data_IF_033181923879
#
_entry.id   IF_033181923879
#
_cell.length_a   1.000
_cell.length_b   1.000
_cell.length_c   1.000
_cell.angle_alpha   90.00
_cell.angle_beta   90.00
_cell.angle_gamma   90.00
#
_symmetry.space_group_name_H-M   'P 1'
#
loop_
_entity.id
_entity.type
_entity.pdbx_description
1 polymer ?
#
# COMPACT_ATOMS: atom_id res chain seq x y z
N UNK A 1 -6.34 -0.71 -8.04
CA UNK A 1 -7.43 -0.28 -6.99
C UNK A 1 -7.16 0.68 -6.18
N UNK A 2 -6.26 0.81 -5.32
CA UNK A 2 -6.18 2.06 -4.79
C UNK A 2 -5.49 3.62 -5.08
N UNK A 3 -5.66 3.50 -6.80
CA UNK A 3 -5.42 4.27 -7.65
C UNK A 3 -7.38 5.05 -7.57
N UNK A 4 -8.37 4.32 -7.67
CA UNK A 4 -9.60 4.35 -7.16
C UNK A 4 -10.74 4.60 -5.83
N UNK A 5 -9.72 4.46 -4.58
CA UNK A 5 -9.97 4.37 -3.56
C UNK A 5 -10.60 5.95 -3.02
N UNK A 6 -11.66 5.66 -2.14
CA UNK A 6 -12.06 6.89 -1.99
C UNK A 6 -12.11 6.54 -0.19
N UNK A 7 -11.66 7.43 0.64
CA UNK A 7 -10.91 7.99 1.98
C UNK A 7 -12.36 8.57 2.20
N UNK A 8 -12.91 8.53 3.95
CA UNK A 8 -13.90 9.75 3.96
C UNK A 8 -13.15 10.56 5.04
N UNK A 9 -12.44 11.75 4.07
CA UNK A 9 -11.69 12.92 4.46
C UNK A 9 -12.54 13.70 5.61
N UNK A 10 -13.71 13.44 6.13
CA UNK A 10 -14.66 14.23 7.03
C UNK A 10 -14.26 13.39 8.44
N UNK A 11 -13.58 12.26 8.56
CA UNK A 11 -13.83 11.70 9.76
C UNK A 11 -12.84 11.52 10.36
N UNK A 12 -13.26 12.06 11.75
CA UNK A 12 -12.24 12.40 12.73
C UNK A 12 -11.37 11.15 13.31
N UNK A 13 -11.03 9.85 12.82
CA UNK A 13 -10.23 9.03 12.81
C UNK A 13 -10.25 8.54 11.17
N UNK A 14 -9.27 7.97 10.32
CA UNK A 14 -8.82 7.19 9.32
C UNK A 14 -8.94 6.05 9.76
N UNK A 15 -8.01 5.18 10.75
CA UNK A 15 -8.58 3.90 11.11
C UNK A 15 -9.43 3.25 11.23
N UNK A 16 -10.28 4.03 12.38
CA UNK A 16 -11.74 4.15 12.87
C UNK A 16 -12.79 4.09 11.86
N UNK A 17 -12.81 4.75 10.81
CA UNK A 17 -13.23 4.66 9.67
C UNK A 17 -13.40 3.86 8.80
N UNK A 18 -11.96 3.48 8.49
CA UNK A 18 -11.51 2.19 7.77
C UNK A 18 -12.21 0.86 8.64
N UNK A 19 -12.29 0.95 9.80
CA UNK A 19 -12.66 -0.44 10.36
C UNK A 19 -14.42 -0.26 11.03
N UNK A 20 -14.82 0.63 10.81
CA UNK A 20 -16.10 0.36 10.68
C UNK A 20 -16.77 -0.90 9.53
N UNK A 21 -17.79 -1.80 10.91
CA UNK A 21 -17.81 -2.83 9.92
C UNK A 21 -19.17 -2.22 8.84
N UNK A 22 -20.06 -1.41 9.52
CA UNK A 22 -21.68 -0.50 8.70
C UNK A 22 -21.17 -0.21 6.92
N UNK A 23 -22.17 -0.99 6.29
CA UNK A 23 -21.53 -0.85 5.01
C UNK A 23 -20.62 -1.68 3.90
N UNK A 24 -19.82 -2.29 4.76
CA UNK A 24 -18.28 -2.92 4.16
C UNK A 24 -18.56 -3.66 2.89
N UNK A 25 -17.76 -3.13 2.31
CA UNK A 25 -17.71 -3.97 0.63
C UNK A 25 -15.98 -4.65 0.53
N UNK A 26 -15.76 -5.57 0.14
CA UNK A 26 -14.66 -6.14 0.79
C UNK A 26 -13.87 -5.95 -0.54
N UNK A 27 -14.15 -5.26 -1.22
CA UNK A 27 -13.26 -4.78 -2.75
C UNK A 27 -13.09 -3.62 -2.60
N UNK A 28 -14.02 -2.51 -2.16
CA UNK A 28 -13.74 -1.04 -2.11
C UNK A 28 -12.98 -0.98 -0.62
N UNK A 29 -12.82 -1.70 0.06
CA UNK A 29 -11.79 -2.01 1.54
C UNK A 29 -10.79 -2.76 0.92
N UNK A 30 -10.25 -3.51 0.48
CA UNK A 30 -9.26 -3.74 -0.30
C UNK A 30 -8.38 -2.88 -0.87
N UNK A 31 -9.43 -1.52 -1.73
CA UNK A 31 -8.93 -0.80 -2.29
C UNK A 31 -8.20 0.78 -1.52
N UNK A 32 -9.18 0.58 -0.38
CA UNK A 32 -8.88 1.41 0.44
C UNK A 32 -7.57 0.88 1.39
N UNK A 33 -7.12 -0.20 1.54
CA UNK A 33 -6.36 -0.62 2.53
C UNK A 33 -4.52 -0.57 1.45
N UNK A 34 -4.82 -1.08 0.31
CA UNK A 34 -4.17 -0.82 -0.62
C UNK A 34 -3.27 1.14 -0.97
N UNK A 35 -4.34 1.78 -0.70
CA UNK A 35 -4.52 3.19 -0.80
C UNK A 35 -3.15 3.76 0.85
N UNK A 36 -3.95 3.25 1.77
CA UNK A 36 -3.12 3.36 2.90
C UNK A 36 -1.77 2.45 3.03
N UNK A 37 -2.20 1.40 2.71
CA UNK A 37 -0.41 0.93 2.61
C UNK A 37 0.74 2.17 1.84
N UNK A 38 0.15 2.31 0.72
CA UNK A 38 1.35 3.29 -0.09
C UNK A 38 1.56 4.68 0.52
N UNK A 39 0.59 5.01 1.25
CA UNK A 39 0.53 6.01 1.86
C UNK A 39 1.90 6.07 3.31
N UNK A 40 1.61 4.90 4.11
CA UNK A 40 2.41 4.61 4.97
C UNK A 40 4.24 4.21 4.16
N UNK A 41 3.90 3.47 3.32
CA UNK A 41 5.45 3.33 2.62
C UNK A 41 6.32 5.24 2.40
N UNK A 42 5.49 5.69 1.86
CA UNK A 42 5.55 7.43 1.80
C UNK A 42 6.09 7.99 2.49
N UNK A 43 5.74 7.72 3.98
CA UNK A 43 6.38 7.93 5.33
C UNK A 43 8.01 7.69 5.80
N UNK A 44 7.36 6.39 6.13
CA UNK A 44 8.19 5.22 6.47
C UNK A 44 9.74 5.42 5.57
N UNK A 45 9.32 5.59 4.40
CA UNK A 45 10.69 5.91 3.44
C UNK A 45 11.60 7.39 3.67
N UNK A 46 10.96 8.22 4.26
CA UNK A 46 11.09 9.95 4.21
C UNK A 46 11.67 9.73 6.03
N UNK A 47 11.46 8.64 6.44
CA UNK A 47 12.09 8.41 8.07
C UNK A 47 13.51 7.19 7.74
N UNK A 48 13.87 6.78 6.09
CA UNK A 48 14.92 5.75 6.38
C UNK A 48 15.88 5.72 5.14
N UNK A 49 16.98 6.15 5.32
CA UNK A 49 18.16 6.67 4.13
C UNK A 49 18.16 5.67 2.92
N UNK A 50 17.88 5.88 2.05
CA UNK A 50 18.32 4.85 0.65
C UNK A 50 19.44 4.07 1.28
N UNK A 51 20.22 4.91 1.23
CA UNK A 51 21.96 4.17 1.63
C UNK A 51 21.69 3.33 3.11
N UNK A 52 20.45 2.97 3.84
CA UNK A 52 20.32 1.95 4.48
C UNK A 52 19.99 0.98 4.02
N UNK A 53 18.29 1.39 4.04
CA UNK A 53 17.04 0.57 2.88
C UNK A 53 16.44 1.15 2.18
N UNK A 54 16.56 0.62 0.74
CA UNK A 54 15.42 1.29 -0.25
C UNK A 54 14.09 0.13 -0.06
N UNK A 55 12.89 1.39 0.45
CA UNK A 55 11.85 1.20 0.73
C UNK A 55 10.71 1.40 -0.34
N UNK A 56 10.38 0.07 -0.81
CA UNK A 56 9.22 0.60 -2.26
C UNK A 56 7.87 0.06 -1.82
N UNK A 57 6.71 0.35 -2.32
CA UNK A 57 5.27 -0.22 -2.53
C UNK A 57 5.52 -0.74 -3.96
N UNK A 58 5.48 -2.28 -3.66
CA UNK A 58 5.46 -2.88 -5.32
C UNK A 58 3.85 -3.45 -5.70
N UNK A 59 3.71 -3.03 -6.99
CA UNK A 59 2.51 -3.57 -7.33
C UNK A 59 2.90 -4.15 -8.43
N UNK A 60 2.63 -5.86 -8.04
CA UNK A 60 3.48 -7.06 -9.30
C UNK A 60 1.91 -7.36 -10.20
N UNK A 61 0.63 -6.39 -10.38
CA UNK A 61 -0.59 -6.42 -11.33
C UNK A 61 -1.27 -7.40 -10.94
N UNK A 62 -2.02 -7.95 -11.86
CA UNK A 62 -3.03 -8.84 -11.53
C UNK A 62 -1.41 -10.29 -11.73
N UNK A 63 -2.24 -11.17 -10.80
CA UNK A 63 -0.85 -12.46 -10.87
C UNK A 63 -1.98 -13.99 -10.82
N UNK A 64 -2.32 -14.57 -11.65
CA UNK A 64 -2.56 -15.57 -11.61
C UNK A 64 -2.14 -16.99 -10.94
N UNK A 65 -2.99 -17.76 -10.36
CA UNK A 65 -2.47 -19.09 -9.53
C UNK A 65 -2.36 -18.52 -7.99
N UNK A 66 -2.47 -17.00 -7.80
CA UNK A 66 -2.49 -17.06 -6.13
C UNK A 66 -3.93 -17.68 -5.32
N UNK A 67 -3.91 -17.60 -4.17
CA UNK A 67 -4.79 -17.51 -3.19
C UNK A 67 -5.64 -16.48 -3.06
N UNK A 68 -5.58 -15.76 -4.01
CA UNK A 68 -6.29 -13.78 -3.69
C UNK A 68 -8.02 -14.10 -3.91
N UNK A 69 -8.72 -13.74 -2.82
CA UNK A 69 -10.15 -13.95 -2.42
C UNK A 69 -10.82 -15.57 -2.56
N UNK A 70 -9.83 -16.14 -1.68
CA UNK A 70 -10.40 -17.27 -1.52
C UNK A 70 -11.28 -17.12 0.20
N UNK A 71 -11.01 -16.40 0.54
CA UNK A 71 -12.01 -16.15 1.48
C UNK A 71 -12.94 -14.89 1.56
N UNK A 72 -13.32 -14.56 0.55
CA UNK A 72 -14.61 -14.04 -0.27
C UNK A 72 -15.55 -14.63 -0.26
N UNK A 73 -17.08 -14.19 0.93
CA UNK A 73 -18.22 -15.24 0.53
C UNK A 73 -18.85 -14.79 -0.14
N UNK A 74 -18.76 -13.99 -1.27
CA UNK A 74 -19.61 -13.79 -2.34
C UNK A 74 -19.20 -14.18 -3.84
N UNK A 75 -20.16 -15.65 -4.17
CA UNK A 75 -19.53 -15.64 -5.71
C UNK A 75 -18.99 -15.43 -7.07
N UNK A 76 -19.93 -14.32 -7.06
CA UNK A 76 -19.31 -13.43 -8.17
C UNK A 76 -18.55 -12.66 -8.38
N UNK A 77 -18.17 -11.92 -7.38
CA UNK A 77 -16.35 -11.48 -7.25
C UNK A 77 -15.25 -12.19 -7.07
N UNK A 78 -15.59 -13.50 -6.88
CA UNK A 78 -14.96 -14.77 -7.03
C UNK A 78 -14.61 -15.04 -8.82
N UNK A 79 -15.52 -15.46 -9.44
CA UNK A 79 -15.72 -15.82 -10.42
C UNK A 79 -15.42 -14.73 -11.54
N UNK A 80 -15.48 -13.07 -11.49
CA UNK A 80 -15.06 -12.31 -12.23
C UNK A 80 -13.01 -12.32 -11.95
N UNK A 81 -13.39 -12.00 -10.70
CA UNK A 81 -11.57 -11.73 -10.19
C UNK A 81 -10.79 -13.08 -10.70
N UNK A 82 -11.06 -14.51 -11.13
CA UNK A 82 -11.10 -15.52 -11.07
C UNK A 82 -10.59 -15.47 -13.12
N UNK A 83 -11.81 -15.30 -13.32
CA UNK A 83 -11.42 -15.18 -14.86
C UNK A 83 -10.77 -14.56 -15.60
N UNK A 84 -11.06 -13.20 -14.71
CA UNK A 84 -9.87 -12.00 -15.24
C UNK A 84 -8.41 -12.02 -15.03
N UNK A 85 -7.98 -12.70 -14.14
CA UNK A 85 -6.67 -13.33 -13.32
C UNK A 85 -6.01 -14.42 -14.81
N UNK A 86 -7.04 -15.43 -14.78
CA UNK A 86 -6.57 -16.30 -16.10
C UNK A 86 -6.58 -15.66 -17.16
N UNK A 87 -7.11 -14.74 -17.44
CA UNK A 87 -6.96 -14.18 -18.71
C UNK A 87 -5.92 -12.71 -18.82
N UNK A 88 -5.81 -12.31 -18.43
CA UNK A 88 -4.68 -10.86 -17.78
C UNK A 88 -3.89 -11.33 -16.77
N UNK A 89 -3.87 -11.86 -15.94
CA UNK A 89 -2.71 -12.27 -14.93
C UNK A 89 -1.73 -13.21 -15.61
N UNK A 90 -0.63 -12.17 -15.19
CA UNK A 90 0.43 -12.56 -15.11
C UNK A 90 0.97 -14.32 -13.99
N UNK A 91 1.46 -15.65 -14.75
CA UNK A 91 2.19 -16.07 -13.86
C UNK A 91 2.71 -16.16 -12.71
N UNK A 92 2.89 -16.72 -11.34
CA UNK A 92 3.45 -16.54 -10.06
C UNK A 92 4.82 -16.46 -10.35
N UNK A 93 5.76 -16.55 -11.13
CA UNK A 93 6.87 -16.24 -11.62
C UNK A 93 6.79 -14.74 -12.02
N UNK A 94 6.17 -14.73 -13.19
CA UNK A 94 6.14 -13.52 -13.14
C UNK A 94 5.84 -12.33 -12.73
N UNK A 95 5.40 -12.77 -11.91
CA UNK A 95 4.47 -11.92 -10.66
C UNK A 95 5.86 -11.49 -9.56
N UNK A 96 6.46 -12.65 -9.00
CA UNK A 96 7.51 -12.85 -8.45
C UNK A 96 8.80 -11.97 -8.54
N UNK A 97 8.45 -12.43 -10.04
CA UNK A 97 10.15 -11.28 -10.49
C UNK A 97 9.87 -9.39 -10.49
N UNK A 98 8.52 -8.97 -10.62
CA UNK A 98 8.30 -7.71 -10.01
C UNK A 98 8.87 -7.37 -8.38
N UNK A 99 8.74 -8.34 -7.81
CA UNK A 99 8.97 -7.86 -6.05
C UNK A 99 11.01 -7.83 -6.30
N UNK A 100 11.66 -8.83 -6.39
CA UNK A 100 12.66 -8.97 -6.98
C UNK A 100 13.43 -7.61 -8.30
N UNK A 101 12.68 -7.48 -8.97
CA UNK A 101 13.38 -6.14 -9.72
C UNK A 101 13.30 -4.98 -8.74
N UNK A 102 12.46 -4.79 -8.18
CA UNK A 102 12.36 -3.34 -7.48
C UNK A 102 13.27 -3.43 -6.58
N UNK A 103 13.57 -4.68 -5.96
CA UNK A 103 14.21 -4.74 -4.98
C UNK A 103 15.91 -4.55 -4.60
N UNK A 104 15.81 -5.51 -6.22
CA UNK A 104 17.48 -5.78 -6.47
C UNK A 104 18.00 -4.89 -7.97
N UNK A 105 17.38 -4.21 -8.57
CA UNK A 105 17.31 -3.74 -9.81
C UNK A 105 16.97 -1.96 -9.87
N UNK A 106 15.50 -1.90 -9.66
CA UNK A 106 15.28 -0.09 -9.67
C UNK A 106 16.58 0.82 -8.52
N UNK A 107 17.18 0.33 -7.72
CA UNK A 107 18.29 1.45 -7.39
C UNK A 107 17.67 2.55 -6.37
N UNK A 108 18.95 3.08 -5.81
CA UNK A 108 18.53 4.66 -4.65
C UNK A 108 17.32 5.40 -5.21
N UNK A 109 17.15 5.21 -6.69
CA UNK A 109 16.46 6.39 -7.10
C UNK A 109 15.04 5.88 -6.97
N UNK A 110 14.35 4.36 -6.69
CA UNK A 110 13.05 4.16 -6.25
C UNK A 110 13.01 3.85 -5.08
N UNK A 111 13.91 4.49 -4.82
CA UNK A 111 13.36 4.21 -2.68
C UNK A 111 12.06 5.62 -2.51
N UNK A 112 11.42 4.70 -1.69
CA UNK A 112 9.70 6.08 -1.47
C UNK A 112 8.76 6.19 -2.98
N UNK A 113 9.15 4.97 -3.79
CA UNK A 113 8.39 5.46 -4.98
C UNK A 113 7.11 3.83 -4.89
N UNK A 114 6.38 4.14 -5.50
CA UNK A 114 5.12 2.81 -6.17
C UNK A 114 5.95 2.43 -7.67
N UNK A 115 5.94 0.90 -7.63
CA UNK A 115 7.07 0.38 -8.71
C UNK A 115 6.12 -0.83 -9.55
N UNK A 116 6.30 -0.85 -10.48
CA UNK A 116 5.89 -1.63 -11.29
C UNK A 116 6.44 -2.30 -12.37
N UNK A 117 7.80 -2.84 -12.17
CA UNK A 117 8.82 -3.16 -13.18
C UNK A 117 9.67 -1.44 -13.54
N UNK A 118 8.98 -0.63 -13.37
CA UNK A 118 9.93 0.78 -13.17
C UNK A 118 9.00 1.78 -12.13
N UNK A 119 9.61 2.45 -12.03
CA UNK A 119 9.11 3.86 -10.57
C UNK A 119 8.10 4.09 -11.56
N UNK A 120 7.08 4.01 -10.76
CA UNK A 120 5.82 4.92 -10.73
C UNK A 120 5.65 6.17 -10.30
N UNK A 121 4.51 7.21 -10.30
CA UNK A 121 4.06 8.43 -9.92
C UNK A 121 3.22 7.10 -8.26
N UNK A 122 2.49 8.24 -7.29
CA UNK A 122 1.81 7.35 -6.17
C UNK A 122 0.26 7.84 -6.78
N UNK A 123 -0.86 6.97 -6.50
CA UNK A 123 -2.24 7.33 -6.39
C UNK A 123 -2.18 8.88 -6.73
N UNK A 124 -2.84 9.26 -7.83
CA UNK A 124 -2.85 10.64 -8.00
C UNK A 124 -3.74 11.44 -6.69
N UNK A 125 -4.94 10.68 -5.99
CA UNK A 125 -5.08 11.46 -4.80
C UNK A 125 -4.26 11.67 -3.81
N UNK A 126 -3.24 11.14 -3.86
CA UNK A 126 -1.68 11.69 -2.83
C UNK A 126 -1.04 12.87 -3.25
N UNK A 127 -1.80 13.05 -4.32
CA UNK A 127 -0.64 14.76 -4.32
C UNK A 127 -1.80 15.86 -4.04
N UNK A 128 -3.08 15.67 -3.78
CA UNK A 128 -4.05 16.18 -3.74
C UNK A 128 -3.76 17.07 -2.01
N UNK A 129 -4.04 18.54 -2.22
CA UNK A 129 -3.85 19.01 -0.83
C UNK A 129 -4.68 17.76 0.17
N UNK A 130 -5.66 17.11 0.40
CA UNK A 130 -6.72 16.48 1.09
C UNK A 130 -5.63 15.35 1.24
N UNK A 131 -5.55 14.54 0.22
CA UNK A 131 -4.63 13.40 0.06
C UNK A 131 -3.24 13.22 1.21
N UNK A 132 -2.38 14.67 0.78
CA UNK A 132 -1.42 14.76 2.00
C UNK A 132 -1.96 15.12 3.59
N UNK A 133 -2.62 15.59 3.82
CA UNK A 133 -3.11 15.75 4.59
C UNK A 133 -3.44 14.42 5.92
N UNK A 134 -4.51 13.73 4.65
CA UNK A 134 -4.64 12.23 4.98
C UNK A 134 -3.88 11.57 5.37
N UNK A 135 -2.99 11.70 4.62
CA UNK A 135 -1.82 10.57 4.76
C UNK A 135 -0.53 11.29 5.95
N UNK A 136 -0.84 12.42 6.49
CA UNK A 136 -0.29 12.34 7.97
C UNK A 136 -0.92 11.91 8.73
N UNK A 137 -2.30 12.13 8.76
CA UNK A 137 -2.94 11.91 9.81
C UNK A 137 -2.96 10.62 10.29
N UNK A 138 -3.45 9.70 8.96
CA UNK A 138 -2.68 8.09 9.28
C UNK A 138 -1.85 8.16 9.49
N UNK A 139 -0.65 8.50 8.84
CA UNK A 139 0.78 8.07 9.58
C UNK A 139 0.99 8.37 11.53
N UNK A 140 0.45 9.66 12.08
CA UNK A 140 0.19 9.50 13.31
C UNK A 140 -0.94 9.07 13.86
N UNK A 141 -2.43 8.35 13.57
CA UNK A 141 -2.73 7.21 13.68
C UNK A 141 -1.74 5.77 14.03
N UNK A 142 -1.05 5.84 12.88
CA UNK A 142 -0.62 4.61 12.38
C UNK A 142 0.48 4.22 13.83
N UNK A 143 1.61 5.20 14.11
CA UNK A 143 2.16 5.44 14.69
C UNK A 143 1.67 5.31 16.22
N UNK A 144 0.63 5.81 16.76
CA UNK A 144 -0.30 6.08 17.96
C UNK A 144 -0.35 4.60 18.24
N UNK A 145 -1.10 3.95 17.44
CA UNK A 145 -1.06 2.23 17.60
C UNK A 145 -0.39 1.86 17.66
N UNK A 146 0.90 1.62 17.36
CA UNK A 146 2.26 1.00 17.25
C UNK A 146 2.89 1.63 18.77
N UNK A 147 2.53 2.10 19.78
CA UNK A 147 2.80 2.91 20.87
C UNK A 147 3.20 1.62 21.65
N UNK A 148 2.89 0.88 21.46
CA UNK A 148 3.23 -0.61 22.57
C UNK A 148 5.06 -1.41 21.94
N UNK A 149 4.87 -0.84 20.40
CA UNK A 149 6.58 -1.62 19.99
C UNK A 149 7.62 -0.28 19.68
N UNK A 150 7.30 0.89 20.71
CA UNK A 150 7.83 2.11 20.80
C UNK A 150 8.14 2.47 19.15
N UNK A 151 7.61 2.10 18.34
CA UNK A 151 7.82 2.32 16.85
C UNK A 151 8.06 3.81 16.58
N UNK A 152 7.69 4.91 17.22
CA UNK A 152 8.24 6.24 17.01
C UNK A 152 9.67 6.67 17.16
N UNK A 153 10.18 6.04 18.76
CA UNK A 153 11.55 6.08 19.29
C UNK A 153 12.41 5.45 17.69
N UNK A 154 12.23 4.37 17.38
CA UNK A 154 12.92 3.44 16.85
C UNK A 154 13.04 4.33 15.40
N UNK A 155 11.75 4.91 14.88
CA UNK A 155 12.04 5.44 14.14
C UNK A 155 13.04 6.91 13.70
N UNK A 156 13.23 7.70 15.39
CA UNK A 156 14.08 8.49 15.62
C UNK A 156 15.16 7.90 15.67
N UNK A 157 15.29 6.64 16.15
CA UNK A 157 16.77 6.65 16.33
C UNK A 157 17.85 6.32 14.43
N UNK A 158 16.63 5.89 13.93
CA UNK A 158 17.20 5.41 12.13
C UNK A 158 17.60 7.00 11.76
N UNK A 159 16.87 8.44 12.25
CA UNK A 159 17.50 9.39 11.86
C UNK A 159 18.39 9.87 11.86
N UNK A 160 18.93 9.70 13.42
CA UNK A 160 20.00 9.76 14.12
C UNK A 160 21.21 9.81 12.90
N UNK A 161 21.40 8.49 12.52
CA UNK A 161 22.52 8.42 11.50
C UNK A 161 22.37 8.59 9.93
N UNK A 162 21.60 9.51 10.10
CA UNK A 162 21.63 10.29 8.69
C UNK A 162 22.18 11.52 8.96
#
# INVERSE_FOLDING_TARGET
MSFYAKLDEKAPSILDSVDNPEGYDGLLQYGKSKLLLTMGVSKLAKAVSADDCIINAVNPSAVRGTALMREAETLVPKIIIGLSNVILGRNLVDGTRQYLHSALVLGKDSHGSFCDWKIRPYPPYMYTESGRQITTKLWDETLKELQFADAGNVLESLKSYM
#
